data_IF_458599962025
#
_entry.id   IF_458599962025
#
_cell.length_a   1.000
_cell.length_b   1.000
_cell.length_c   1.000
_cell.angle_alpha   90.00
_cell.angle_beta   90.00
_cell.angle_gamma   90.00
#
_symmetry.space_group_name_H-M   'P 1'
#
loop_
_entity.id
_entity.type
_entity.pdbx_description
1 polymer ?
#
# COMPACT_ATOMS: atom_id res chain seq x y z
N UNK A 1 24.67 -11.91 -3.75
CA UNK A 1 22.99 -11.36 -3.42
C UNK A 1 22.47 -12.41 -2.03
N UNK A 2 21.45 -12.15 -1.43
CA UNK A 2 21.14 -13.15 -0.33
C UNK A 2 20.28 -13.97 -0.93
N UNK A 3 19.91 -15.02 -0.19
CA UNK A 3 19.49 -16.16 -0.44
C UNK A 3 17.98 -15.58 -0.65
N UNK A 4 17.27 -15.17 0.65
CA UNK A 4 16.32 -14.10 0.63
C UNK A 4 16.16 -13.62 -0.84
N UNK A 5 17.13 -12.56 -1.39
CA UNK A 5 16.81 -11.88 -2.55
C UNK A 5 16.55 -12.83 -3.97
N UNK A 6 17.36 -13.97 -3.49
CA UNK A 6 17.59 -14.93 -5.08
C UNK A 6 16.01 -15.60 -4.87
N UNK A 7 14.92 -15.98 -3.98
CA UNK A 7 14.06 -16.14 -3.90
C UNK A 7 13.04 -15.47 -4.42
N UNK A 8 13.03 -14.11 -3.92
CA UNK A 8 12.37 -13.18 -4.18
C UNK A 8 12.27 -12.76 -6.06
N UNK A 9 13.26 -13.07 -6.44
CA UNK A 9 13.82 -12.72 -7.54
C UNK A 9 13.07 -14.09 -8.46
N UNK A 10 13.06 -15.05 -7.88
CA UNK A 10 12.46 -16.43 -8.95
C UNK A 10 11.16 -15.94 -8.95
N UNK A 11 10.55 -15.85 -7.38
CA UNK A 11 9.24 -15.37 -7.35
C UNK A 11 8.53 -14.46 -8.15
N UNK A 12 9.30 -13.20 -8.60
CA UNK A 12 8.95 -12.12 -9.21
C UNK A 12 9.26 -12.66 -10.75
N UNK A 13 9.76 -13.28 -11.25
CA UNK A 13 10.10 -13.19 -12.38
C UNK A 13 9.08 -14.72 -12.84
N UNK A 14 8.63 -15.37 -12.19
CA UNK A 14 7.34 -16.18 -12.51
C UNK A 14 6.47 -16.22 -12.20
N UNK A 15 6.15 -14.71 -11.70
CA UNK A 15 4.93 -14.52 -11.06
C UNK A 15 4.19 -13.53 -12.67
N UNK A 16 2.99 -13.90 -12.78
CA UNK A 16 2.54 -12.93 -14.32
C UNK A 16 2.28 -11.56 -14.14
N UNK A 17 2.05 -10.81 -12.90
CA UNK A 17 2.44 -9.76 -12.89
C UNK A 17 3.97 -8.96 -13.46
N UNK A 18 4.61 -9.40 -12.45
CA UNK A 18 6.19 -9.53 -12.87
C UNK A 18 6.39 -9.57 -13.83
N UNK A 19 6.05 -10.22 -14.91
CA UNK A 19 6.40 -10.90 -16.45
C UNK A 19 5.72 -9.70 -17.10
N UNK A 20 4.64 -8.75 -17.10
CA UNK A 20 3.75 -8.23 -17.78
C UNK A 20 4.50 -6.49 -17.28
N UNK A 21 5.11 -6.64 -16.11
CA UNK A 21 6.10 -5.51 -15.88
C UNK A 21 7.07 -5.40 -16.33
N UNK A 22 7.69 -6.62 -16.56
CA UNK A 22 8.97 -6.48 -17.27
C UNK A 22 8.76 -6.13 -18.88
N UNK A 23 8.22 -6.81 -19.64
CA UNK A 23 7.60 -6.60 -20.69
C UNK A 23 7.04 -5.21 -20.81
N UNK A 24 6.64 -4.58 -20.27
CA UNK A 24 5.86 -3.34 -20.25
C UNK A 24 7.50 -2.30 -20.38
N UNK A 25 7.80 -2.50 -19.02
CA UNK A 25 9.47 -1.83 -18.59
C UNK A 25 10.28 -1.68 -20.36
N UNK A 26 10.27 -3.23 -21.12
CA UNK A 26 11.26 -3.23 -22.02
C UNK A 26 10.33 -2.55 -23.52
N UNK A 27 9.01 -2.34 -23.33
CA UNK A 27 7.92 -1.55 -24.48
C UNK A 27 8.40 -0.51 -24.31
N UNK A 28 8.47 0.59 -23.09
CA UNK A 28 8.58 1.68 -22.89
C UNK A 28 10.16 2.12 -23.13
N UNK A 29 11.56 1.09 -22.86
CA UNK A 29 12.44 1.59 -22.86
C UNK A 29 12.94 1.51 -24.96
N UNK A 30 12.14 0.58 -25.57
CA UNK A 30 12.16 0.23 -26.53
C UNK A 30 11.53 1.76 -27.73
N UNK A 31 10.90 1.83 -27.31
CA UNK A 31 9.68 3.60 -27.43
C UNK A 31 10.64 4.66 -26.59
N UNK A 32 11.25 4.48 -25.95
CA UNK A 32 11.96 6.15 -25.75
C UNK A 32 13.22 5.74 -26.59
N UNK A 33 13.90 4.73 -26.94
CA UNK A 33 14.80 4.90 -27.58
C UNK A 33 14.47 5.48 -29.40
N UNK A 34 13.47 5.02 -29.94
CA UNK A 34 12.70 5.13 -30.71
C UNK A 34 12.34 7.19 -30.87
N UNK A 35 11.66 7.31 -29.78
CA UNK A 35 12.13 8.91 -29.81
C UNK A 35 12.96 9.54 -29.07
N UNK A 36 13.73 9.30 -29.02
CA UNK A 36 15.83 9.49 -28.83
C UNK A 36 16.41 8.76 -28.70
N UNK A 37 16.94 8.79 -30.28
CA UNK A 37 17.82 8.27 -30.72
C UNK A 37 19.41 8.27 -29.92
N UNK A 38 19.08 9.59 -29.47
CA UNK A 38 20.64 10.01 -28.29
C UNK A 38 20.52 9.26 -27.25
N UNK A 39 19.80 8.93 -26.79
CA UNK A 39 19.54 8.26 -25.39
C UNK A 39 20.28 7.09 -25.23
N UNK A 40 20.21 6.09 -26.28
CA UNK A 40 21.00 5.06 -26.28
C UNK A 40 23.11 5.16 -25.90
N UNK A 41 23.23 6.36 -26.69
CA UNK A 41 24.78 6.81 -26.16
C UNK A 41 25.22 7.42 -24.93
N UNK A 42 24.04 7.78 -24.32
CA UNK A 42 24.77 8.43 -22.89
C UNK A 42 24.37 7.16 -21.84
N UNK A 43 23.58 6.47 -22.07
CA UNK A 43 22.78 4.82 -21.30
C UNK A 43 23.67 3.95 -21.56
N UNK A 44 23.64 3.32 -22.76
CA UNK A 44 24.31 2.10 -22.77
C UNK A 44 26.30 1.99 -22.20
N UNK A 45 26.72 2.99 -21.97
CA UNK A 45 28.31 3.44 -21.87
C UNK A 45 28.13 3.23 -20.40
N UNK A 46 26.99 3.73 -19.22
CA UNK A 46 27.16 3.47 -18.01
C UNK A 46 26.86 2.08 -17.90
N UNK A 47 26.03 1.60 -18.26
CA UNK A 47 25.70 -0.07 -18.41
C UNK A 47 26.79 -0.77 -18.71
N UNK A 48 28.14 -0.34 -18.93
CA UNK A 48 29.51 -0.85 -19.62
C UNK A 48 29.34 -1.48 -20.61
N UNK A 49 28.45 -1.13 -21.41
CA UNK A 49 28.55 -1.60 -23.17
C UNK A 49 29.83 -0.70 -23.73
N UNK A 50 29.96 -0.67 -24.78
CA UNK A 50 31.30 0.14 -25.27
C UNK A 50 31.17 1.27 -26.25
N UNK A 51 30.85 2.44 -26.03
CA UNK A 51 30.85 3.40 -26.41
C UNK A 51 31.48 3.15 -28.41
N UNK A 52 32.34 2.82 -28.39
CA UNK A 52 32.11 2.96 -30.26
C UNK A 52 30.95 1.54 -30.95
N UNK A 53 30.64 0.71 -30.03
CA UNK A 53 29.50 -0.04 -30.37
C UNK A 53 28.30 0.09 -30.90
N UNK A 54 27.85 1.78 -30.40
CA UNK A 54 26.86 2.24 -30.50
C UNK A 54 26.42 3.09 -31.72
N UNK A 55 25.43 3.04 -32.46
CA UNK A 55 24.92 3.71 -33.12
C UNK A 55 24.75 4.70 -33.30
N UNK A 56 25.77 6.45 -34.05
CA UNK A 56 25.46 7.84 -33.79
C UNK A 56 23.94 7.94 -34.47
N UNK A 57 23.52 6.98 -35.10
CA UNK A 57 22.52 7.48 -35.79
C UNK A 57 21.19 5.84 -35.88
N UNK A 58 20.32 6.27 -35.89
CA UNK A 58 19.45 4.46 -36.04
C UNK A 58 19.51 4.80 -37.40
N UNK A 59 19.64 3.68 -38.20
CA UNK A 59 19.11 3.47 -38.94
C UNK A 59 17.91 3.11 -39.70
N UNK A 60 17.26 3.38 -40.56
CA UNK A 60 16.03 3.13 -40.98
C UNK A 60 15.79 1.52 -41.06
N UNK A 61 16.61 0.90 -40.76
CA UNK A 61 16.34 -0.68 -40.92
C UNK A 61 16.06 -1.25 -39.54
N UNK A 62 16.90 -0.28 -38.61
CA UNK A 62 16.82 -0.61 -37.09
C UNK A 62 15.58 0.10 -36.49
N UNK A 63 14.82 1.29 -36.56
CA UNK A 63 14.02 1.36 -37.04
C UNK A 63 12.86 0.56 -36.92
N UNK A 64 12.88 0.48 -38.18
CA UNK A 64 11.85 -0.83 -38.16
C UNK A 64 11.53 -1.79 -37.16
N UNK A 65 12.86 -2.44 -37.01
CA UNK A 65 13.46 -3.69 -36.33
C UNK A 65 12.51 -3.61 -34.35
N UNK A 66 13.06 -2.11 -34.12
CA UNK A 66 12.63 -1.52 -33.10
C UNK A 66 11.04 -1.44 -32.64
N UNK A 67 10.46 -0.90 -33.89
CA UNK A 67 9.12 -0.49 -34.43
C UNK A 67 8.65 -2.53 -34.18
N UNK A 68 8.68 -3.13 -34.62
CA UNK A 68 8.38 -4.77 -34.80
C UNK A 68 8.82 -4.97 -33.15
N UNK A 69 9.33 -5.07 -32.80
CA UNK A 69 10.11 -5.43 -31.40
C UNK A 69 8.92 -4.63 -30.30
N UNK A 70 8.74 -3.10 -30.74
CA UNK A 70 7.81 -2.50 -29.61
C UNK A 70 6.00 -2.90 -29.36
N UNK A 71 6.01 -3.48 -31.19
CA UNK A 71 4.70 -4.68 -31.49
C UNK A 71 4.25 -5.65 -30.62
N UNK A 72 5.70 -6.53 -30.82
CA UNK A 72 5.73 -7.94 -30.36
C UNK A 72 5.86 -7.84 -28.97
N UNK A 73 6.17 -6.69 -27.99
CA UNK A 73 6.27 -6.90 -26.76
C UNK A 73 5.00 -5.86 -25.97
N UNK A 74 4.26 -5.18 -27.33
CA UNK A 74 3.03 -5.28 -26.84
C UNK A 74 1.72 -6.12 -27.00
N UNK A 75 1.73 -6.98 -27.78
CA UNK A 75 1.06 -8.22 -27.97
C UNK A 75 1.42 -9.17 -26.45
N UNK A 76 2.45 -9.57 -26.44
CA UNK A 76 3.14 -10.50 -25.54
C UNK A 76 2.04 -10.21 -24.19
N UNK A 77 2.00 -8.45 -23.52
CA UNK A 77 1.28 -8.06 -23.01
C UNK A 77 -0.06 -8.35 -22.76
N UNK A 78 -0.64 -8.11 -24.09
CA UNK A 78 -2.01 -8.96 -24.25
C UNK A 78 -2.13 -9.81 -23.56
N UNK A 79 -1.50 -11.21 -23.97
CA UNK A 79 -1.51 -12.47 -23.65
C UNK A 79 -1.83 -12.57 -21.64
N UNK A 80 -0.62 -11.65 -21.44
CA UNK A 80 -0.96 -11.56 -19.73
C UNK A 80 -2.50 -11.06 -19.01
N UNK A 81 -3.20 -10.50 -20.09
CA UNK A 81 -4.52 -9.11 -19.98
C UNK A 81 -5.69 -9.85 -20.15
N UNK A 82 -5.70 -10.86 -21.24
CA UNK A 82 -7.08 -11.91 -21.99
C UNK A 82 -7.86 -12.00 -21.04
N UNK A 83 -7.64 -12.28 -19.80
CA UNK A 83 -8.91 -12.40 -18.93
C UNK A 83 -9.08 -11.47 -18.05
N UNK A 84 -8.34 -10.25 -17.54
CA UNK A 84 -7.95 -9.13 -16.62
C UNK A 84 -9.70 -8.99 -16.47
N UNK A 85 -10.16 -8.73 -17.36
CA UNK A 85 -11.43 -7.94 -17.53
C UNK A 85 -12.52 -8.54 -16.60
N UNK A 86 -12.25 -9.81 -16.11
CA UNK A 86 -13.47 -10.96 -15.01
C UNK A 86 -12.78 -10.12 -13.61
N UNK A 87 -11.72 -10.26 -13.44
CA UNK A 87 -10.71 -9.77 -12.57
C UNK A 87 -11.08 -8.44 -11.82
N UNK A 88 -11.09 -7.16 -13.25
CA UNK A 88 -11.74 -5.88 -12.40
C UNK A 88 -13.38 -5.74 -12.35
N UNK A 89 -13.78 -6.42 -12.98
CA UNK A 89 -15.34 -6.87 -12.72
C UNK A 89 -15.54 -7.50 -11.35
N UNK A 90 -14.87 -8.52 -11.03
CA UNK A 90 -14.90 -8.90 -9.85
C UNK A 90 -14.62 -8.27 -8.21
N UNK A 91 -13.18 -7.65 -8.66
CA UNK A 91 -12.71 -6.71 -7.62
C UNK A 91 -13.96 -5.00 -7.46
N UNK A 92 -14.76 -4.76 -8.66
CA UNK A 92 -16.04 -4.04 -8.68
C UNK A 92 -16.83 -4.20 -7.60
N UNK A 93 -17.56 -5.14 -8.13
CA UNK A 93 -18.53 -5.89 -7.51
C UNK A 93 -18.18 -6.67 -5.44
N UNK A 94 -17.20 -6.95 -5.41
CA UNK A 94 -16.49 -7.30 -3.93
C UNK A 94 -16.81 -5.87 -3.41
N UNK A 95 -16.26 -5.02 -3.51
CA UNK A 95 -16.46 -3.44 -3.23
C UNK A 95 -17.65 -2.79 -3.15
N UNK A 96 -18.31 -3.39 -3.98
CA UNK A 96 -19.34 -2.98 -4.34
C UNK A 96 -20.69 -3.68 -2.78
N UNK A 97 -20.68 -5.03 -2.68
CA UNK A 97 -20.98 -5.83 -1.75
C UNK A 97 -20.25 -5.17 -0.24
N UNK A 98 -18.97 -5.01 0.08
CA UNK A 98 -18.42 -4.55 0.73
C UNK A 98 -19.15 -3.18 1.51
N UNK A 99 -19.24 -2.22 0.77
CA UNK A 99 -19.80 -0.93 0.93
C UNK A 99 -21.84 -0.67 1.05
N UNK A 100 -22.03 -1.82 0.31
CA UNK A 100 -23.59 -2.38 0.44
C UNK A 100 -23.50 -2.51 2.26
N UNK A 101 -23.21 -3.43 2.52
CA UNK A 101 -22.80 -4.22 3.84
C UNK A 101 -22.88 -3.30 5.06
N UNK A 102 -21.61 -2.69 4.50
CA UNK A 102 -21.62 -1.48 5.73
C UNK A 102 -22.55 -0.51 6.05
N UNK A 103 -23.20 0.16 4.81
CA UNK A 103 -24.15 1.20 4.63
C UNK A 103 -25.21 0.82 5.38
N UNK A 104 -25.75 -0.63 5.55
CA UNK A 104 -26.83 -1.21 5.95
C UNK A 104 -26.79 -1.34 7.55
N UNK A 105 -25.59 -1.74 8.11
CA UNK A 105 -25.39 -1.66 9.23
C UNK A 105 -25.52 -0.34 10.19
N UNK A 106 -24.67 0.33 9.14
CA UNK A 106 -24.56 1.85 9.86
C UNK A 106 -26.47 2.42 9.79
N UNK A 107 -26.96 2.09 9.31
CA UNK A 107 -28.32 2.66 9.05
C UNK A 107 -29.33 1.05 10.31
N UNK A 108 -29.01 0.54 10.19
CA UNK A 108 -29.61 -0.50 11.10
C UNK A 108 -28.82 0.16 12.94
N UNK A 109 -28.25 0.70 13.23
CA UNK A 109 -27.23 0.93 14.60
C UNK A 109 -28.04 2.46 14.85
N UNK A 110 -28.78 3.44 13.81
CA UNK A 110 -29.02 4.83 14.72
C UNK A 110 -30.58 4.80 14.08
N UNK A 111 -31.72 4.07 15.69
CA UNK A 111 -32.44 4.43 15.58
C UNK A 111 -32.48 5.22 17.21
N UNK A 112 -31.83 5.90 17.45
CA UNK A 112 -31.95 6.74 18.37
C UNK A 112 -31.53 8.46 18.16
N UNK A 113 -33.04 9.28 18.35
CA UNK A 113 -33.47 10.79 18.38
C UNK A 113 -32.09 11.73 17.65
N UNK A 114 -32.58 12.72 16.62
CA UNK A 114 -31.74 13.10 16.54
C UNK A 114 -31.54 13.91 14.86
N UNK A 115 -32.89 14.80 14.90
CA UNK A 115 -33.40 16.24 14.37
C UNK A 115 -32.11 17.09 13.91
N UNK A 116 -31.67 16.77 12.21
CA UNK A 116 -30.87 17.63 11.97
C UNK A 116 -31.31 18.22 10.59
N UNK A 117 -31.33 19.84 11.23
CA UNK A 117 -31.92 20.56 10.24
C UNK A 117 -31.53 20.95 9.02
N UNK A 118 -32.37 20.60 7.90
CA UNK A 118 -32.12 20.68 6.54
C UNK A 118 -31.89 22.01 6.11
N UNK A 119 -30.53 21.84 5.68
CA UNK A 119 -30.33 23.57 4.97
C UNK A 119 -30.15 23.10 3.97
N UNK A 120 -30.94 23.69 2.77
CA UNK A 120 -30.59 24.35 1.13
C UNK A 120 -29.38 23.97 0.39
N UNK A 121 -30.08 23.00 -0.32
CA UNK A 121 -28.87 22.18 -1.91
C UNK A 121 -29.21 21.62 -2.01
N UNK A 122 -30.29 20.04 -2.24
CA UNK A 122 -30.33 20.00 -4.09
C UNK A 122 -29.27 19.66 -4.69
N UNK A 123 -27.86 19.68 -3.52
CA UNK A 123 -26.83 18.98 -4.43
C UNK A 123 -26.47 17.71 -4.09
N UNK A 124 -26.99 16.77 -4.96
CA UNK A 124 -26.89 15.06 -5.01
C UNK A 124 -28.34 14.90 -3.89
N UNK A 125 -29.14 14.91 -4.29
CA UNK A 125 -30.50 14.11 -4.07
C UNK A 125 -30.62 12.68 -4.03
N UNK A 126 -29.21 11.85 -4.70
CA UNK A 126 -28.75 10.44 -4.49
C UNK A 126 -27.54 10.44 -4.09
N UNK A 127 -27.34 10.25 -3.14
CA UNK A 127 -26.13 9.66 -2.64
C UNK A 127 -26.25 7.78 -2.43
N UNK A 128 -26.34 7.54 -3.85
CA UNK A 128 -26.36 6.10 -4.28
C UNK A 128 -26.26 4.93 -3.01
N UNK A 129 -27.71 4.96 -2.35
CA UNK A 129 -27.50 3.78 -1.39
C UNK A 129 -26.40 4.14 -0.31
N UNK A 130 -26.33 4.89 0.54
CA UNK A 130 -25.78 5.92 1.73
C UNK A 130 -23.80 4.87 1.76
N UNK A 131 -23.42 5.04 -0.02
CA UNK A 131 -22.08 4.47 -0.44
C UNK A 131 -21.74 5.66 -0.33
N UNK A 132 -20.53 6.25 0.30
CA UNK A 132 -19.66 7.35 0.39
C UNK A 132 -18.73 7.48 -1.41
N UNK A 133 -18.84 8.70 -1.85
CA UNK A 133 -18.57 9.05 -3.21
C UNK A 133 -17.05 8.32 -3.65
N UNK A 134 -16.01 8.34 -1.94
CA UNK A 134 -14.54 7.57 -2.41
C UNK A 134 -14.75 6.52 -2.55
N UNK A 135 -15.35 5.47 -2.27
CA UNK A 135 -15.92 3.69 -2.41
C UNK A 135 -16.68 3.47 -4.15
N UNK A 136 -17.39 5.08 -4.26
CA UNK A 136 -17.85 4.73 -5.92
C UNK A 136 -16.87 5.34 -6.78
N UNK A 137 -15.65 6.17 -6.59
CA UNK A 137 -14.85 6.31 -7.73
C UNK A 137 -13.84 5.26 -7.56
N UNK A 138 -13.95 4.25 -6.97
CA UNK A 138 -13.35 2.93 -6.45
C UNK A 138 -13.87 1.54 -7.44
N UNK A 139 -15.04 1.62 -7.25
CA UNK A 139 -15.85 1.10 -7.83
C UNK A 139 -16.05 1.25 -9.51
N UNK A 140 -16.23 2.32 -9.56
CA UNK A 140 -16.06 2.90 -11.14
C UNK A 140 -14.47 2.79 -11.55
N UNK A 141 -13.91 3.13 -11.03
CA UNK A 141 -12.39 2.97 -11.69
C UNK A 141 -12.03 1.12 -11.80
N UNK A 142 -12.51 0.25 -10.94
CA UNK A 142 -12.42 -0.75 -11.17
C UNK A 142 -13.65 -1.44 -12.43
N UNK A 143 -14.73 -0.65 -12.40
CA UNK A 143 -15.34 -1.30 -13.72
C UNK A 143 -14.99 -0.63 -15.17
N UNK A 144 -14.35 0.68 -14.97
CA UNK A 144 -14.20 1.00 -16.37
C UNK A 144 -12.73 0.52 -17.03
N UNK A 145 -11.95 0.35 -16.01
CA UNK A 145 -11.08 -0.54 -16.55
C UNK A 145 -11.51 -2.25 -16.90
N UNK A 146 -12.08 -2.83 -16.26
CA UNK A 146 -12.65 -3.94 -16.79
C UNK A 146 -13.59 -3.72 -18.18
N UNK A 147 -14.19 -2.93 -18.75
CA UNK A 147 -14.72 -2.13 -20.26
C UNK A 147 -13.18 -2.63 -21.03
N UNK A 148 -12.12 -1.62 -20.73
CA UNK A 148 -11.22 -1.65 -21.23
C UNK A 148 -10.48 -2.57 -21.54
N UNK A 149 -10.12 -3.60 -20.85
CA UNK A 149 -9.87 -5.04 -20.79
C UNK A 149 -10.67 -5.96 -21.52
N UNK A 150 -12.04 -5.51 -21.48
CA UNK A 150 -13.17 -6.26 -22.51
C UNK A 150 -12.64 -6.42 -23.82
N UNK A 151 -12.67 -5.01 -24.30
CA UNK A 151 -12.19 -4.59 -25.39
C UNK A 151 -10.90 -5.00 -26.08
N UNK A 152 -9.76 -5.01 -25.42
CA UNK A 152 -8.71 -5.54 -25.57
C UNK A 152 -8.59 -6.62 -25.85
N UNK A 153 -9.58 -7.42 -24.76
CA UNK A 153 -9.57 -9.18 -25.23
C UNK A 153 -10.73 -9.21 -26.34
N UNK A 154 -11.63 -8.75 -27.05
CA UNK A 154 -12.71 -8.62 -28.09
C UNK A 154 -11.67 -8.46 -29.22
N UNK A 155 -10.60 -7.62 -29.21
CA UNK A 155 -9.66 -7.47 -30.19
C UNK A 155 -8.66 -7.83 -30.54
N UNK A 156 -8.39 -8.78 -29.60
CA UNK A 156 -6.89 -9.71 -29.20
C UNK A 156 -6.75 -10.58 -30.79
N UNK A 157 -7.86 -11.07 -31.46
CA UNK A 157 -7.78 -12.12 -32.70
C UNK A 157 -7.28 -11.23 -33.67
N UNK A 158 -7.53 -9.86 -33.82
CA UNK A 158 -7.32 -8.76 -34.69
C UNK A 158 -5.78 -8.63 -35.15
N UNK A 159 -5.55 -8.06 -33.43
CA UNK A 159 -4.06 -7.81 -33.66
C UNK A 159 -3.04 -8.72 -33.64
N UNK A 160 -3.48 -10.21 -33.97
CA UNK A 160 -2.38 -10.92 -34.21
C UNK A 160 -1.83 -11.07 -35.51
N UNK A 161 -2.88 -10.38 -36.40
CA UNK A 161 -2.75 -10.28 -37.71
C UNK A 161 -2.50 -11.75 -38.44
N UNK A 162 -3.12 -12.19 -38.48
CA UNK A 162 -3.45 -13.81 -39.24
C UNK A 162 -4.16 -13.75 -40.23
N UNK A 163 -3.95 -13.36 -41.69
CA UNK A 163 -4.94 -13.31 -42.67
C UNK A 163 -6.40 -13.82 -42.65
N UNK A 164 -7.37 -13.70 -42.69
CA UNK A 164 -8.48 -14.46 -42.99
C UNK A 164 -9.16 -14.68 -41.41
N UNK A 165 -8.39 -14.51 -40.49
CA UNK A 165 -8.87 -14.40 -38.59
C UNK A 165 -9.71 -13.68 -38.44
N UNK A 166 -9.43 -12.20 -38.96
CA UNK A 166 -9.92 -10.62 -38.12
C UNK A 166 -11.60 -10.70 -38.18
N UNK A 167 -11.89 -10.89 -36.81
CA UNK A 167 -13.43 -10.87 -36.39
C UNK A 167 -14.25 -9.62 -36.56
N UNK A 168 -13.34 -8.32 -36.11
CA UNK A 168 -13.84 -7.18 -36.38
C UNK A 168 -13.63 -6.59 -37.67
N UNK A 169 -12.24 -6.88 -38.06
CA UNK A 169 -11.26 -5.89 -39.23
C UNK A 169 -10.83 -5.00 -38.31
N UNK A 170 -9.51 -4.39 -39.21
CA UNK A 170 -8.43 -3.43 -38.30
C UNK A 170 -9.58 -1.91 -38.63
N UNK A 171 -10.05 -1.71 -38.96
CA UNK A 171 -10.85 0.01 -38.88
C UNK A 171 -11.67 -0.51 -37.57
N UNK A 172 -12.79 -1.42 -37.76
CA UNK A 172 -13.40 -1.47 -36.32
C UNK A 172 -12.63 -1.52 -35.24
N UNK A 173 -11.22 -2.67 -35.18
CA UNK A 173 -10.90 -3.36 -33.36
C UNK A 173 -10.11 -1.91 -33.48
N UNK A 174 -9.34 -1.08 -34.33
CA UNK A 174 -9.27 0.12 -34.37
C UNK A 174 -10.15 1.61 -33.42
N UNK A 175 -11.22 1.71 -34.03
CA UNK A 175 -12.27 1.74 -32.95
C UNK A 175 -12.78 1.96 -31.82
N UNK A 176 -13.03 0.21 -31.76
CA UNK A 176 -13.17 -0.58 -30.26
C UNK A 176 -12.09 -0.07 -29.16
N UNK A 177 -10.85 -0.14 -29.69
CA UNK A 177 -9.44 -0.06 -29.25
C UNK A 177 -9.99 1.32 -28.80
N UNK A 178 -9.96 2.33 -29.65
CA UNK A 178 -10.01 4.02 -29.30
C UNK A 178 -10.71 4.26 -27.52
N UNK A 179 -12.35 3.54 -28.03
CA UNK A 179 -13.11 3.24 -26.94
C UNK A 179 -12.72 3.00 -25.60
N UNK A 180 -11.86 2.12 -25.95
CA UNK A 180 -11.41 1.13 -24.52
C UNK A 180 -10.62 1.98 -23.87
N UNK A 181 -9.37 2.80 -24.71
CA UNK A 181 -8.73 4.01 -24.17
C UNK A 181 -9.87 4.68 -23.39
N UNK A 182 -10.50 5.72 -23.81
CA UNK A 182 -11.60 5.90 -23.21
C UNK A 182 -11.82 5.80 -21.75
N UNK A 183 -12.63 5.06 -21.86
CA UNK A 183 -12.68 4.17 -20.44
C UNK A 183 -11.79 3.71 -19.46
N UNK A 184 -10.25 3.32 -20.08
CA UNK A 184 -9.33 2.92 -19.63
C UNK A 184 -8.81 4.61 -18.81
N UNK A 185 -8.85 6.01 -19.51
CA UNK A 185 -8.52 7.31 -19.12
C UNK A 185 -9.27 7.53 -17.90
N UNK A 186 -10.63 7.22 -18.42
CA UNK A 186 -11.47 7.69 -16.91
C UNK A 186 -11.58 6.91 -15.87
N UNK A 187 -10.95 5.38 -16.14
CA UNK A 187 -10.76 4.71 -14.97
C UNK A 187 -9.75 5.04 -14.06
N UNK A 188 -9.00 5.98 -14.72
CA UNK A 188 -7.23 6.20 -13.89
C UNK A 188 -7.89 8.15 -13.47
N UNK A 189 -8.44 8.04 -14.28
CA UNK A 189 -9.14 9.91 -13.45
C UNK A 189 -9.41 9.55 -12.08
N UNK A 190 -10.56 8.01 -12.24
CA UNK A 190 -11.31 7.81 -11.16
C UNK A 190 -10.54 7.30 -9.69
N UNK A 191 -9.61 6.42 -10.12
CA UNK A 191 -8.33 6.06 -9.31
C UNK A 191 -7.45 7.03 -8.86
N UNK A 192 -6.76 7.88 -9.33
CA UNK A 192 -5.97 9.24 -8.63
C UNK A 192 -7.14 9.31 -7.95
N UNK A 193 -8.27 10.47 -8.08
CA UNK A 193 -9.47 10.90 -7.28
C UNK A 193 -9.03 10.08 -6.15
N UNK A 194 -9.69 8.95 -5.86
CA UNK A 194 -9.54 8.01 -4.83
C UNK A 194 -8.74 7.87 -4.05
N UNK A 195 -7.59 7.59 -5.02
CA UNK A 195 -6.24 7.92 -4.10
C UNK A 195 -5.69 8.90 -3.45
N UNK A 196 -5.82 9.76 -3.80
CA UNK A 196 -5.69 11.50 -3.62
C UNK A 196 -6.71 11.21 -2.05
N UNK A 197 -7.62 11.48 -2.49
CA UNK A 197 -8.71 11.38 -1.15
C UNK A 197 -8.53 10.60 0.09
N UNK A 198 -7.72 9.27 -0.37
CA UNK A 198 -7.63 8.44 0.62
C UNK A 198 -6.06 8.95 1.30
N UNK A 199 -5.04 9.38 0.77
CA UNK A 199 -3.82 9.99 0.88
C UNK A 199 -3.65 10.78 2.23
N UNK A 200 -5.22 11.65 1.88
CA UNK A 200 -5.44 13.52 2.66
C UNK A 200 -5.84 12.43 4.02
N UNK A 201 -7.28 11.86 3.51
CA UNK A 201 -7.60 11.39 5.01
C UNK A 201 -6.87 10.49 5.44
N UNK A 202 -5.98 10.00 5.45
CA UNK A 202 -4.72 8.99 6.33
C UNK A 202 -3.98 10.06 6.60
N UNK A 203 -3.54 11.03 6.43
CA UNK A 203 -2.79 12.00 6.90
C UNK A 203 -3.39 13.03 8.00
N UNK A 204 -4.71 13.25 7.95
CA UNK A 204 -5.39 13.42 9.17
C UNK A 204 -5.53 12.02 10.32
N UNK A 205 -5.42 11.05 10.12
CA UNK A 205 -5.21 9.76 10.95
C UNK A 205 -3.97 9.92 11.27
N UNK A 206 -2.94 10.01 10.74
CA UNK A 206 -1.64 10.15 11.30
C UNK A 206 -1.16 10.88 11.86
N UNK A 207 -1.81 12.54 11.72
CA UNK A 207 -1.33 13.85 12.65
C UNK A 207 -2.12 13.23 13.98
N UNK A 208 -3.28 12.80 14.02
CA UNK A 208 -4.03 12.40 15.03
C UNK A 208 -3.16 11.44 15.81
N UNK A 209 -2.94 10.44 15.66
CA UNK A 209 -2.13 9.40 16.29
C UNK A 209 -0.80 9.76 16.69
N UNK A 210 0.14 10.70 16.03
CA UNK A 210 1.20 11.55 15.92
C UNK A 210 1.06 12.03 17.33
N UNK A 211 -0.13 13.14 17.31
CA UNK A 211 -0.27 13.76 18.89
C UNK A 211 -0.23 12.67 20.02
N UNK A 212 -1.18 11.63 19.97
CA UNK A 212 -1.37 10.67 20.89
C UNK A 212 -0.23 10.39 21.62
N UNK A 213 0.33 9.23 20.44
CA UNK A 213 2.19 8.92 20.62
C UNK A 213 2.81 10.30 21.41
N UNK A 214 2.94 11.21 21.09
CA UNK A 214 3.54 12.13 21.69
C UNK A 214 3.04 12.44 22.85
N UNK A 215 2.15 12.21 23.37
CA UNK A 215 1.15 12.91 24.74
C UNK A 215 1.63 11.67 25.92
N UNK A 216 0.94 10.13 25.26
CA UNK A 216 1.72 9.21 25.99
C UNK A 216 3.07 8.94 26.53
N UNK A 217 4.15 9.45 25.43
CA UNK A 217 5.52 9.05 25.54
C UNK A 217 6.05 10.33 26.20
N UNK A 218 5.01 11.74 26.58
CA UNK A 218 5.46 12.62 27.91
C UNK A 218 4.78 12.33 29.33
N UNK A 219 4.04 11.04 29.31
CA UNK A 219 3.22 10.81 30.22
C UNK A 219 4.26 9.88 30.57
N UNK A 220 4.27 8.70 29.89
CA UNK A 220 5.35 7.32 30.31
C UNK A 220 6.87 8.08 31.00
N UNK A 221 7.12 8.97 30.57
CA UNK A 221 9.10 9.17 31.23
C UNK A 221 8.37 10.29 31.91
N UNK A 222 7.42 11.23 32.33
CA UNK A 222 7.50 11.78 33.56
C UNK A 222 7.09 10.98 34.81
N UNK A 223 6.23 10.09 34.65
CA UNK A 223 5.99 8.40 35.37
C UNK A 223 7.23 7.71 36.00
N UNK A 224 7.88 7.63 34.47
CA UNK A 224 9.40 6.89 34.87
C UNK A 224 10.40 7.77 35.73
N UNK A 225 10.27 8.98 35.61
CA UNK A 225 11.50 9.94 36.27
C UNK A 225 10.93 9.92 37.49
N UNK A 226 9.46 9.87 38.12
CA UNK A 226 9.04 9.91 39.30
C UNK A 226 9.36 8.94 39.47
N UNK A 227 9.73 7.52 39.06
CA UNK A 227 9.70 6.02 39.76
C UNK A 227 11.47 6.06 39.98
N UNK A 228 12.14 6.64 39.61
CA UNK A 228 13.54 6.40 38.81
C UNK A 228 14.32 7.02 40.61
N UNK A 229 13.72 7.62 41.52
CA UNK A 229 13.88 8.21 42.93
C UNK A 229 13.78 6.77 43.87
N UNK A 230 15.32 6.67 44.09
CA UNK A 230 15.02 5.10 45.30
C UNK A 230 14.30 4.01 45.16
N UNK A 231 14.69 2.93 44.57
CA UNK A 231 14.12 1.68 44.60
C UNK A 231 13.49 1.37 45.91
N UNK A 232 12.69 1.29 46.45
CA UNK A 232 12.22 1.30 48.16
C UNK A 232 12.53 -0.70 47.68
N UNK A 233 13.68 -1.28 48.26
CA UNK A 233 13.69 -2.82 48.22
C UNK A 233 12.54 -3.14 49.03
N UNK A 234 11.90 -4.29 48.93
CA UNK A 234 10.33 -4.95 49.74
C UNK A 234 10.40 -4.82 51.05
N UNK A 235 10.13 -4.67 51.68
CA UNK A 235 10.62 -5.08 53.30
C UNK A 235 10.46 -6.13 53.81
N UNK A 236 10.93 -6.65 54.45
CA UNK A 236 10.96 -7.87 55.05
C UNK A 236 9.86 -8.31 55.80
N UNK A 237 9.16 -9.30 55.73
CA UNK A 237 7.64 -9.92 56.17
C UNK A 237 7.95 -9.43 57.99
N UNK A 238 6.79 -8.88 58.67
CA UNK A 238 7.41 -8.86 60.38
C UNK A 238 7.54 -10.48 60.80
N UNK A 239 9.01 -10.70 61.94
CA UNK A 239 9.15 -11.50 62.62
C UNK A 239 8.38 -12.06 63.31
N UNK A 240 8.17 -13.14 63.87
CA UNK A 240 7.70 -13.83 65.10
C UNK A 240 7.50 -13.03 66.24
N UNK A 241 6.46 -12.77 66.99
CA UNK A 241 6.58 -12.18 68.29
C UNK A 241 7.85 -13.04 69.41
N UNK A 242 9.03 -12.22 69.21
CA UNK A 242 9.86 -12.56 70.53
C UNK A 242 9.16 -13.32 71.73
N UNK A 243 9.70 -13.86 72.44
CA UNK A 243 9.44 -14.42 73.83
C UNK A 243 9.33 -12.68 74.84
N UNK A 244 8.83 -12.89 75.71
CA UNK A 244 8.24 -11.84 76.85
C UNK A 244 9.62 -11.73 77.53
N UNK A 245 10.26 -11.10 77.36
CA UNK A 245 11.40 -10.45 78.11
C UNK A 245 11.20 -9.82 79.38
N UNK A 246 10.96 -10.38 80.50
CA UNK A 246 10.91 -9.65 81.21
C UNK A 246 12.14 -8.35 81.69
N UNK A 247 12.00 -7.51 81.86
CA UNK A 247 13.14 -6.38 81.69
C UNK A 247 12.24 -4.93 81.77
N UNK A 248 12.00 -3.86 82.71
CA UNK A 248 11.45 -3.11 82.86
C UNK A 248 12.09 -2.00 81.68
N UNK A 249 11.57 -1.60 80.42
CA UNK A 249 11.59 -0.59 79.15
C UNK A 249 10.29 -0.48 78.73
N UNK A 250 9.80 0.45 79.06
CA UNK A 250 8.38 1.18 78.53
C UNK A 250 8.69 2.20 77.38
N UNK A 251 8.57 1.90 76.46
CA UNK A 251 8.20 2.55 74.98
C UNK A 251 9.03 2.77 73.41
N UNK A 252 9.51 1.76 73.40
CA UNK A 252 10.46 1.11 71.87
C UNK A 252 9.26 0.57 70.84
N UNK A 253 8.55 -0.18 70.89
CA UNK A 253 7.85 -0.83 70.53
C UNK A 253 6.69 -0.28 69.18
N UNK A 254 6.44 0.89 69.73
CA UNK A 254 5.29 2.18 68.37
C UNK A 254 6.05 2.40 67.77
N UNK A 255 7.18 2.41 67.52
CA UNK A 255 7.84 3.35 66.52
C UNK A 255 8.56 2.31 65.27
N UNK A 256 8.63 1.34 65.51
CA UNK A 256 9.23 0.05 64.74
C UNK A 256 7.67 -0.36 63.68
N UNK A 257 6.66 -0.66 64.12
CA UNK A 257 5.48 -1.00 64.04
C UNK A 257 4.92 -0.06 62.85
N UNK A 258 4.64 1.36 63.19
CA UNK A 258 4.28 2.65 61.91
C UNK A 258 5.71 2.90 61.26
N UNK A 259 7.19 2.09 61.60
CA UNK A 259 7.67 2.47 60.22
C UNK A 259 7.59 1.50 59.32
N UNK A 260 7.49 0.56 59.86
CA UNK A 260 7.15 -0.91 58.68
C UNK A 260 5.62 -0.76 57.69
N UNK A 261 4.74 0.06 58.31
CA UNK A 261 3.31 0.53 58.02
C UNK A 261 3.54 1.78 56.65
N UNK A 262 4.72 2.65 57.26
CA UNK A 262 5.04 3.61 55.94
C UNK A 262 5.22 3.10 55.11
N UNK A 263 6.72 1.89 55.00
CA UNK A 263 7.26 1.46 54.11
C UNK A 263 6.36 0.69 53.23
N UNK A 264 5.45 0.19 53.78
CA UNK A 264 4.43 -0.71 53.09
C UNK A 264 3.66 -0.14 52.13
N UNK A 265 3.54 0.68 52.34
CA UNK A 265 2.52 1.74 52.00
C UNK A 265 3.38 2.45 50.71
N UNK A 266 4.36 2.58 50.78
CA UNK A 266 5.69 3.22 50.16
C UNK A 266 5.63 2.18 49.01
N UNK A 267 6.15 0.90 48.97
CA UNK A 267 6.21 0.40 48.27
C UNK A 267 5.03 -0.47 47.19
N UNK A 268 3.83 -0.06 48.02
CA UNK A 268 2.68 -0.23 47.05
C UNK A 268 2.57 0.26 45.95
N UNK A 269 2.71 2.21 46.86
CA UNK A 269 2.77 2.96 45.47
C UNK A 269 3.41 3.52 44.64
N UNK A 270 5.16 3.09 44.60
CA UNK A 270 6.02 2.42 43.95
C UNK A 270 5.66 1.05 42.71
N UNK A 271 4.74 0.19 42.95
CA UNK A 271 4.48 -0.76 42.48
C UNK A 271 2.95 -0.67 41.66
N UNK A 272 2.31 0.23 41.75
CA UNK A 272 1.28 0.34 40.99
C UNK A 272 1.95 1.57 40.51
N UNK A 273 2.89 2.64 40.49
CA UNK A 273 3.36 3.61 39.28
C UNK A 273 4.36 2.79 38.44
N UNK A 274 4.85 1.92 38.38
CA UNK A 274 5.61 0.71 37.45
C UNK A 274 4.76 0.17 37.06
N UNK A 275 3.69 -0.39 37.42
CA UNK A 275 2.56 -1.03 36.71
C UNK A 275 2.17 0.42 35.70
N UNK A 276 1.32 1.16 36.06
CA UNK A 276 1.11 2.83 34.85
C UNK A 276 2.19 2.59 33.76
N UNK A 277 3.57 2.61 33.93
CA UNK A 277 4.80 2.67 32.87
C UNK A 277 4.98 1.39 32.32
N UNK A 278 4.71 0.08 32.64
CA UNK A 278 4.66 -0.77 32.01
C UNK A 278 3.66 -0.93 31.08
N UNK A 279 2.15 -0.33 31.61
CA UNK A 279 0.78 -0.36 30.69
C UNK A 279 0.96 1.07 29.71
N UNK A 280 1.71 1.73 30.05
CA UNK A 280 1.90 3.09 29.26
C UNK A 280 2.78 2.47 28.19
N UNK A 281 3.95 1.95 28.38
CA UNK A 281 4.93 1.98 27.37
C UNK A 281 4.50 0.60 26.15
N UNK A 282 3.65 -0.39 26.95
CA UNK A 282 2.96 -1.10 25.85
C UNK A 282 2.11 -0.67 25.09
N UNK A 283 1.31 0.57 25.55
CA UNK A 283 0.59 1.45 24.48
C UNK A 283 1.05 2.22 23.30
N UNK A 284 1.93 2.48 24.03
CA UNK A 284 2.72 3.51 23.11
C UNK A 284 3.51 3.14 21.62
N UNK A 285 4.01 1.31 22.24
CA UNK A 285 4.26 0.60 21.13
C UNK A 285 3.00 0.65 20.26
N UNK A 286 2.16 -0.13 20.84
CA UNK A 286 0.48 -0.27 20.21
C UNK A 286 0.09 0.89 19.07
N UNK A 287 0.52 2.20 19.73
CA UNK A 287 0.54 3.55 18.71
C UNK A 287 1.34 3.46 18.08
N UNK A 288 2.82 3.00 18.01
CA UNK A 288 3.84 3.36 17.10
C UNK A 288 3.79 2.64 15.91
N UNK A 289 3.51 1.13 16.55
CA UNK A 289 2.92 -0.08 15.51
C UNK A 289 1.96 0.36 14.17
N UNK A 290 0.74 1.16 15.13
CA UNK A 290 -0.30 1.77 14.15
C UNK A 290 0.03 2.92 13.50
N UNK A 291 0.82 3.58 14.02
CA UNK A 291 1.34 4.51 13.17
C UNK A 291 2.09 4.37 11.67
N UNK A 292 3.43 3.55 12.04
CA UNK A 292 4.41 2.75 10.88
C UNK A 292 2.47 2.16 9.91
N UNK A 293 1.98 1.46 10.31
CA UNK A 293 0.87 0.96 9.35
C UNK A 293 0.32 2.13 8.52
N UNK A 294 -0.06 3.10 9.46
CA UNK A 294 -0.47 4.31 8.39
C UNK A 294 0.22 4.96 7.41
N UNK A 295 1.47 5.25 7.89
CA UNK A 295 2.74 5.81 7.02
C UNK A 295 2.73 5.11 6.23
N UNK A 296 2.70 3.55 6.21
CA UNK A 296 2.98 2.78 4.95
C UNK A 296 1.78 2.45 4.05
N UNK A 297 0.56 2.37 4.72
CA UNK A 297 -0.30 2.83 3.75
C UNK A 297 -0.90 3.99 3.26
N UNK A 298 -0.60 5.18 3.58
CA UNK A 298 -0.38 6.11 2.89
C UNK A 298 0.68 6.37 2.03
N UNK A 299 1.87 5.90 2.44
CA UNK A 299 2.80 5.68 1.16
C UNK A 299 2.31 5.48 -0.06
N UNK A 300 2.32 3.58 0.36
CA UNK A 300 1.39 2.86 -1.43
C UNK A 300 0.16 3.23 -1.83
N UNK A 301 -0.30 4.34 -1.01
CA UNK A 301 -1.83 4.79 -1.64
C UNK A 301 -1.21 6.25 -2.54
N UNK A 302 -0.36 6.71 -1.66
CA UNK A 302 0.48 7.85 -3.08
C UNK A 302 1.15 7.34 -3.73
N UNK A 303 1.72 6.44 -3.82
CA UNK A 303 2.60 5.73 -4.85
C UNK A 303 1.76 5.24 -6.11
N UNK A 304 0.84 4.69 -5.66
CA UNK A 304 -0.44 4.23 -6.79
C UNK A 304 -1.02 5.19 -7.50
N UNK A 305 -1.54 6.19 -6.60
CA UNK A 305 -2.20 7.27 -7.53
C UNK A 305 -1.16 7.92 -8.32
N UNK A 306 0.24 8.24 -8.11
CA UNK A 306 1.23 8.73 -8.60
C UNK A 306 1.58 7.64 -10.07
N UNK A 307 1.52 6.56 -10.23
CA UNK A 307 1.25 5.45 -10.70
C UNK A 307 0.39 5.70 -12.09
N UNK A 308 -1.21 5.92 -11.14
CA UNK A 308 -1.97 5.88 -12.13
C UNK A 308 -2.24 7.20 -12.84
N UNK A 309 -1.85 8.25 -12.17
CA UNK A 309 -1.97 9.19 -12.58
C UNK A 309 -0.50 9.46 -13.92
N UNK A 310 0.86 8.90 -14.17
CA UNK A 310 1.35 8.75 -15.37
C UNK A 310 0.92 8.11 -16.44
N UNK A 311 0.45 7.04 -15.78
CA UNK A 311 -0.10 6.17 -16.69
C UNK A 311 -1.59 6.68 -18.06
N UNK A 312 -1.99 7.70 -17.27
CA UNK A 312 -3.16 8.85 -17.80
C UNK A 312 -2.70 9.21 -19.38
N UNK A 313 -1.04 9.58 -19.32
CA UNK A 313 -0.36 10.17 -20.80
C UNK A 313 -0.99 9.14 -22.01
N UNK A 314 -0.92 7.74 -21.57
CA UNK A 314 -0.60 6.93 -22.62
C UNK A 314 -2.29 6.49 -23.37
N UNK A 315 -3.46 6.17 -22.73
CA UNK A 315 -4.68 6.48 -22.89
C UNK A 315 -5.38 8.25 -23.81
N UNK A 316 -4.07 8.85 -23.00
CA UNK A 316 -4.62 10.24 -23.28
C UNK A 316 -4.41 10.95 -24.30
N UNK A 317 -3.23 10.26 -25.08
CA UNK A 317 -2.41 10.29 -26.08
C UNK A 317 -2.97 9.43 -27.24
N UNK A 318 -3.49 8.25 -26.45
CA UNK A 318 -4.36 7.09 -27.96
C UNK A 318 -5.57 7.61 -28.19
N UNK A 319 -6.35 8.50 -27.29
CA UNK A 319 -7.57 9.36 -28.07
C UNK A 319 -7.56 10.80 -28.40
N UNK A 320 -5.83 11.23 -28.45
CA UNK A 320 -5.82 12.77 -28.70
C UNK A 320 -6.32 13.60 -28.12
N UNK A 321 -6.51 13.49 -26.47
CA UNK A 321 -7.23 14.30 -26.00
C UNK A 321 -5.92 15.23 -25.29
N UNK A 322 -4.76 14.57 -24.84
CA UNK A 322 -3.21 15.23 -24.49
C UNK A 322 -2.20 15.30 -25.98
N UNK A 323 -1.61 16.46 -26.26
CA UNK A 323 -0.54 16.73 -27.12
C UNK A 323 0.78 16.38 -26.44
N UNK A 324 1.03 14.79 -25.88
CA UNK A 324 2.38 14.66 -25.74
C UNK A 324 2.93 13.80 -26.72
N UNK A 325 4.29 14.54 -26.53
CA UNK A 325 5.18 13.72 -28.21
C UNK A 325 5.26 11.58 -27.35
N UNK A 326 5.57 11.18 -28.21
CA UNK A 326 5.85 9.99 -28.36
C UNK A 326 7.00 9.81 -27.10
N UNK A 327 8.16 9.78 -26.90
CA UNK A 327 8.94 10.13 -26.31
C UNK A 327 8.67 10.72 -24.59
N UNK A 328 7.63 11.62 -24.19
CA UNK A 328 7.31 11.69 -23.09
C UNK A 328 6.23 10.88 -22.51
N UNK A 329 5.61 10.40 -23.50
CA UNK A 329 4.49 9.00 -23.02
C UNK A 329 5.48 7.75 -22.66
N UNK A 330 6.55 7.38 -22.99
CA UNK A 330 7.05 6.46 -23.02
C UNK A 330 7.80 6.76 -21.93
N UNK A 331 8.34 7.87 -21.50
CA UNK A 331 9.24 8.16 -20.18
C UNK A 331 7.70 8.37 -19.36
N UNK A 332 7.09 9.15 -18.86
CA UNK A 332 5.95 8.10 -18.11
C UNK A 332 5.92 7.20 -17.98
N UNK A 333 5.81 6.60 -18.70
CA UNK A 333 5.00 4.93 -19.13
C UNK A 333 6.23 4.09 -18.23
N UNK A 334 7.21 4.62 -18.79
CA UNK A 334 8.76 3.67 -17.96
C UNK A 334 8.87 4.18 -16.04
N UNK A 335 8.30 5.73 -15.81
CA UNK A 335 8.16 5.24 -14.43
C UNK A 335 7.32 4.80 -13.94
N UNK A 336 5.59 4.82 -14.33
CA UNK A 336 5.22 4.54 -13.68
C UNK A 336 4.97 2.44 -13.48
N UNK A 337 6.15 1.81 -14.82
CA UNK A 337 6.51 0.82 -14.78
C UNK A 337 7.52 0.63 -13.30
N UNK A 338 7.86 1.49 -13.17
CA UNK A 338 9.30 1.20 -12.27
C UNK A 338 8.04 1.10 -10.78
N UNK A 339 7.47 2.04 -10.81
CA UNK A 339 6.88 2.53 -9.59
C UNK A 339 5.57 1.58 -9.03
N UNK A 340 5.05 0.78 -10.25
CA UNK A 340 4.15 -0.29 -10.17
C UNK A 340 5.37 -2.09 -10.14
N UNK A 341 6.64 -1.80 -10.78
CA UNK A 341 7.27 -3.12 -10.37
C UNK A 341 7.60 -3.23 -9.01
N UNK A 342 8.24 -2.15 -8.46
CA UNK A 342 8.68 -2.18 -6.90
C UNK A 342 7.54 -2.52 -6.26
N UNK A 343 6.11 -2.70 -6.68
CA UNK A 343 4.97 -2.95 -5.55
C UNK A 343 4.84 -4.79 -5.93
N UNK A 344 5.06 -4.82 -6.53
CA UNK A 344 5.12 -6.57 -7.22
C UNK A 344 6.06 -7.06 -6.60
N UNK A 345 7.08 -6.54 -6.94
CA UNK A 345 8.61 -7.00 -5.77
C UNK A 345 8.60 -7.22 -4.64
N UNK A 346 7.91 -5.73 -3.67
CA UNK A 346 7.39 -6.03 -2.44
C UNK A 346 6.76 -7.31 -2.05
N UNK A 347 5.63 -7.05 -3.22
CA UNK A 347 4.81 -8.53 -3.03
C UNK A 347 5.50 -9.69 -2.98
N UNK A 348 6.06 -10.17 -3.95
CA UNK A 348 6.49 -11.16 -3.57
C UNK A 348 7.79 -11.56 -2.73
N UNK A 349 8.45 -10.30 -2.33
CA UNK A 349 9.32 -10.56 -1.20
C UNK A 349 8.34 -10.71 0.51
N UNK A 350 7.38 -10.14 0.63
CA UNK A 350 6.29 -10.34 2.02
C UNK A 350 5.99 -11.65 1.80
N UNK A 351 5.74 -12.58 0.51
CA UNK A 351 5.21 -13.68 0.39
C UNK A 351 6.19 -14.40 0.85
N UNK A 352 7.55 -14.50 0.35
CA UNK A 352 8.53 -15.50 0.96
C UNK A 352 8.83 -15.43 2.12
N UNK A 353 8.67 -14.33 2.91
CA UNK A 353 9.03 -13.94 4.15
C UNK A 353 7.82 -14.93 4.93
N UNK A 354 6.34 -14.71 4.61
CA UNK A 354 5.62 -15.50 5.44
C UNK A 354 5.63 -16.65 4.98
N UNK A 355 6.42 -17.99 3.97
CA UNK A 355 6.44 -18.35 3.63
C UNK A 355 7.64 -19.59 4.42
N UNK A 356 8.55 -18.35 4.93
CA UNK A 356 10.13 -18.90 5.60
C UNK A 356 9.28 -18.96 6.76
N UNK A 357 8.54 -17.98 7.48
CA UNK A 357 7.83 -17.85 9.05
C UNK A 357 7.08 -19.20 9.21
N UNK A 358 6.03 -19.65 8.04
CA UNK A 358 5.45 -21.07 7.95
C UNK A 358 6.09 -22.29 8.48
N UNK A 359 7.32 -22.22 7.47
CA UNK A 359 8.41 -23.29 7.39
C UNK A 359 8.62 -23.23 8.73
N UNK A 360 9.52 -22.55 9.61
CA UNK A 360 9.57 -22.09 10.63
C UNK A 360 8.87 -22.50 11.57
N UNK A 361 7.77 -22.23 11.84
CA UNK A 361 6.73 -22.44 12.63
C UNK A 361 6.32 -24.32 12.99
N UNK A 362 6.36 -24.89 11.51
CA UNK A 362 6.35 -25.87 11.16
C UNK A 362 7.56 -26.76 11.95
N UNK A 363 8.61 -26.45 11.78
CA UNK A 363 10.16 -26.98 12.37
C UNK A 363 10.48 -26.93 13.73
N UNK A 364 10.07 -26.35 14.56
CA UNK A 364 9.60 -26.31 15.71
C UNK A 364 9.16 -27.79 16.62
N UNK A 365 9.51 -28.68 16.80
CA UNK A 365 9.04 -29.93 17.16
C UNK A 365 7.98 -29.14 18.55
N UNK A 366 6.67 -29.97 18.81
CA UNK A 366 6.02 -29.67 20.43
C UNK A 366 6.95 -30.11 20.86
N UNK A 367 7.19 -29.34 21.73
CA UNK A 367 8.19 -29.88 23.36
C UNK A 367 6.95 -30.29 24.49
N UNK A 368 6.38 -31.58 24.32
CA UNK A 368 5.65 -31.82 25.05
C UNK A 368 6.48 -31.83 26.09
#
# INVERSE_FOLDING_TARGET
MSPSTLHQFIKFSTDAYGLERTLRFLQSLTQLFLSYPSLPLAFLPFLGFPAEKIPRALSPAKKLTLTQLKSRLSLGRRYFRLFRFLESFSQAFDKYIEAAAKSRVERGGKTTGGKSKAGAGLAVGLVLGGIGVEKWMEIGSKGLNGVYYCAETATFVDELRVEGLGVWGRELAGRVMREGNRMWFFALVLAVVAGVGKVVGLGGEIARTRREVRHLEREVRRERGAVGGVLVEQPPPPGPPGPPTQGGGRSKGGAAAAGWEEQQQRWREQEMRLERVRVGEAKLEELRVKLEKLLDTRYKAGRRAVADLLDMAVPGKAVGWVPFSTGVVSALMLGSTWLTGLEVWEKCGESVAKSAAKGEAKAKPKSE
#
